data_IF_714660014816
#
_entry.id   IF_714660014816
#
_cell.length_a   1.000
_cell.length_b   1.000
_cell.length_c   1.000
_cell.angle_alpha   90.00
_cell.angle_beta   90.00
_cell.angle_gamma   90.00
#
_symmetry.space_group_name_H-M   'P 1'
#
loop_
_entity.id
_entity.type
_entity.pdbx_description
1 polymer ?
#
# COMPACT_ATOMS: atom_id res chain seq x y z
N UNK A 1 -18.01 5.47 1.13
CA UNK A 1 -18.38 6.71 -0.29
C UNK A 1 -19.07 5.87 -0.90
N UNK A 2 -19.86 6.43 -2.34
CA UNK A 2 -20.32 5.31 -3.30
C UNK A 2 -18.94 4.90 -4.42
N UNK A 3 -19.30 4.11 -4.91
CA UNK A 3 -18.36 4.31 -6.22
C UNK A 3 -18.07 5.29 -7.33
N UNK A 4 -19.10 5.71 -7.68
CA UNK A 4 -19.49 6.75 -8.22
C UNK A 4 -19.02 7.89 -7.78
N UNK A 5 -18.63 8.42 -6.48
CA UNK A 5 -18.10 9.26 -6.03
C UNK A 5 -16.42 8.89 -6.18
N UNK A 6 -15.91 7.89 -5.77
CA UNK A 6 -14.84 7.56 -6.15
C UNK A 6 -14.47 7.53 -7.27
N UNK A 7 -14.79 7.14 -8.77
CA UNK A 7 -14.18 7.00 -9.66
C UNK A 7 -14.68 8.53 -10.42
N UNK A 8 -15.12 9.71 -10.15
CA UNK A 8 -15.37 10.89 -10.76
C UNK A 8 -14.42 11.38 -9.86
N UNK A 9 -13.83 11.01 -8.51
CA UNK A 9 -12.67 12.17 -7.63
C UNK A 9 -11.34 11.43 -8.77
N UNK A 10 -11.17 10.32 -9.22
CA UNK A 10 -9.99 9.67 -9.94
C UNK A 10 -10.02 10.28 -11.22
N UNK A 11 -10.77 10.45 -12.09
CA UNK A 11 -10.96 11.33 -13.38
C UNK A 11 -10.85 12.68 -13.33
N UNK A 12 -11.63 13.24 -12.16
CA UNK A 12 -10.15 14.28 -11.99
C UNK A 12 -9.15 14.89 -11.43
N UNK A 13 -8.25 13.68 -11.44
CA UNK A 13 -6.76 13.24 -10.43
C UNK A 13 -6.27 12.96 -12.02
N UNK A 14 -7.08 12.12 -12.50
CA UNK A 14 -6.05 11.89 -14.14
C UNK A 14 -5.57 13.47 -15.18
N UNK A 15 -6.78 14.33 -14.81
CA UNK A 15 -6.19 15.55 -15.94
C UNK A 15 -5.17 16.28 -15.28
N UNK A 16 -4.48 16.15 -13.93
CA UNK A 16 -3.02 16.42 -14.19
C UNK A 16 -2.19 15.70 -13.29
N UNK A 17 -2.33 13.88 -13.02
CA UNK A 17 -1.50 13.30 -12.44
C UNK A 17 -1.66 12.19 -13.54
N UNK A 18 -0.49 11.69 -13.84
CA UNK A 18 -0.30 10.31 -14.67
C UNK A 18 -0.63 9.32 -13.48
N UNK A 19 -1.74 8.74 -13.04
CA UNK A 19 -2.21 7.49 -12.55
C UNK A 19 -2.12 6.50 -13.30
N UNK A 20 -1.26 5.83 -12.38
CA UNK A 20 -0.99 4.10 -12.96
C UNK A 20 -2.53 3.02 -12.86
N UNK A 21 -2.96 2.65 -13.76
CA UNK A 21 -4.10 1.64 -14.10
C UNK A 21 -4.17 0.35 -12.99
N UNK A 22 -3.04 0.02 -11.86
CA UNK A 22 -2.68 -0.71 -11.20
C UNK A 22 -3.54 0.45 -9.99
N UNK A 23 -3.27 1.20 -9.59
CA UNK A 23 -3.57 1.67 -8.46
C UNK A 23 -5.19 2.35 -8.50
N UNK A 24 -5.63 2.48 -9.88
CA UNK A 24 -7.06 2.90 -10.23
C UNK A 24 -7.97 1.77 -9.70
N UNK A 25 -7.60 0.74 -10.40
CA UNK A 25 -8.76 -0.57 -10.43
C UNK A 25 -8.21 -0.86 -9.01
N UNK A 26 -7.35 -0.83 -8.10
CA UNK A 26 -7.64 -1.09 -6.69
C UNK A 26 -8.21 0.09 -6.33
N UNK A 27 -8.37 1.13 -5.88
CA UNK A 27 -9.47 1.58 -5.53
C UNK A 27 -11.03 2.04 -6.10
N UNK A 28 -11.20 1.04 -7.29
CA UNK A 28 -12.34 0.91 -7.87
C UNK A 28 -12.66 -0.66 -7.72
N UNK A 29 -12.08 -1.39 -7.12
CA UNK A 29 -12.23 -2.67 -6.25
C UNK A 29 -12.42 -3.69 -7.59
N UNK A 30 -11.71 -3.34 -8.66
CA UNK A 30 -11.68 -4.21 -9.64
C UNK A 30 -10.37 -5.33 -9.72
N UNK A 31 -10.02 -5.28 -8.91
CA UNK A 31 -9.16 -6.32 -8.70
C UNK A 31 -9.47 -7.60 -7.46
N UNK A 32 -8.80 -8.54 -8.00
CA UNK A 32 -9.09 -9.71 -7.37
C UNK A 32 -7.93 -10.00 -6.18
N UNK A 33 -7.19 -9.80 -6.62
CA UNK A 33 -5.64 -10.04 -5.93
C UNK A 33 -5.11 -9.36 -4.91
N UNK A 34 -6.11 -8.43 -4.06
CA UNK A 34 -5.77 -7.66 -3.24
C UNK A 34 -5.75 -8.35 -1.95
N UNK A 35 -4.98 -8.07 -0.85
CA UNK A 35 -4.39 -8.80 -0.04
C UNK A 35 -3.97 -8.11 1.09
N UNK A 36 -4.38 -8.21 2.24
CA UNK A 36 -4.04 -6.93 3.49
C UNK A 36 -3.12 -8.09 4.48
N UNK A 37 -1.82 -7.02 4.93
CA UNK A 37 -0.67 -6.95 6.08
C UNK A 37 -1.57 -5.66 7.32
N UNK A 38 -1.40 -6.68 8.19
CA UNK A 38 -1.66 -5.49 9.10
C UNK A 38 -0.58 -5.36 10.15
N UNK A 39 -0.01 -4.06 10.66
CA UNK A 39 1.06 -3.93 11.72
C UNK A 39 0.16 -3.00 12.60
N UNK A 40 0.55 -3.92 14.08
CA UNK A 40 0.04 -2.75 15.02
C UNK A 40 1.40 -1.99 15.90
N UNK A 41 1.22 -1.22 16.16
CA UNK A 41 2.23 0.02 16.72
C UNK A 41 1.52 0.50 17.88
N UNK A 42 1.76 0.32 19.06
CA UNK A 42 1.56 0.36 20.28
C UNK A 42 -0.30 0.45 20.49
N UNK A 43 -1.17 1.23 20.29
CA UNK A 43 -2.35 1.37 20.46
C UNK A 43 -3.54 1.37 18.86
N UNK A 44 -2.19 1.48 17.64
CA UNK A 44 -2.68 1.80 16.28
C UNK A 44 -2.31 0.34 15.42
N UNK A 45 -3.46 0.11 14.65
CA UNK A 45 -3.13 -0.88 14.17
C UNK A 45 -3.45 -0.26 12.27
N UNK A 46 -2.21 -0.59 11.78
CA UNK A 46 -2.15 0.14 9.89
C UNK A 46 -2.99 -1.00 9.19
N UNK A 47 -3.61 -1.24 8.63
CA UNK A 47 -4.40 -2.06 7.52
C UNK A 47 -3.27 -1.39 6.06
N UNK A 48 -2.27 -2.02 5.86
CA UNK A 48 -1.85 -1.99 4.82
C UNK A 48 -1.95 -3.23 3.38
N UNK A 49 -2.84 -2.56 2.27
CA UNK A 49 -3.60 -3.83 1.40
C UNK A 49 -1.94 -3.62 0.52
N UNK A 50 -2.00 -4.77 0.09
CA UNK A 50 -0.78 -5.22 -1.25
C UNK A 50 -1.43 -6.01 -2.20
N UNK A 51 -1.19 -6.52 -3.36
CA UNK A 51 -1.24 -6.79 -4.47
C UNK A 51 -0.78 -8.48 -4.82
N UNK A 52 -1.08 -9.08 -4.42
CA UNK A 52 -0.74 -10.74 -4.33
C UNK A 52 -0.02 -11.56 -5.87
N UNK A 53 -0.60 -10.34 -6.98
CA UNK A 53 0.18 -11.24 -8.00
C UNK A 53 0.74 -10.32 -8.83
N UNK A 54 1.27 -8.92 -8.18
CA UNK A 54 2.46 -8.18 -8.42
C UNK A 54 3.27 -8.38 -7.71
N UNK A 55 4.49 -8.99 -8.26
CA UNK A 55 5.78 -9.46 -6.77
C UNK A 55 6.83 -8.13 -6.94
N UNK A 56 5.97 -7.26 -7.34
CA UNK A 56 7.20 -5.99 -7.59
C UNK A 56 6.73 -4.44 -7.56
N UNK A 57 5.83 -4.03 -6.81
CA UNK A 57 5.00 -3.15 -6.55
C UNK A 57 5.78 -2.21 -5.29
N UNK A 58 6.61 -1.42 -5.36
CA UNK A 58 7.11 -0.63 -4.22
C UNK A 58 6.92 -0.17 -2.82
N UNK A 59 6.49 -0.55 -2.33
CA UNK A 59 6.45 -0.79 -0.32
C UNK A 59 7.46 -1.50 0.07
N UNK A 60 8.41 -2.82 -0.30
CA UNK A 60 8.71 -3.32 0.44
C UNK A 60 10.21 -2.64 0.55
N UNK A 61 10.65 -1.89 -0.19
CA UNK A 61 12.33 -1.94 -0.30
C UNK A 61 12.23 -0.35 0.67
N UNK A 62 11.95 0.72 0.67
CA UNK A 62 11.91 1.50 1.87
C UNK A 62 11.63 1.68 2.96
N UNK A 63 10.19 1.05 3.41
CA UNK A 63 10.16 0.50 5.05
C UNK A 63 10.02 -0.36 5.36
N UNK A 64 10.37 -1.44 4.77
CA UNK A 64 10.58 -2.72 5.27
C UNK A 64 12.17 -2.93 5.47
N UNK A 65 13.26 -2.86 4.65
CA UNK A 65 14.71 -2.38 5.23
C UNK A 65 14.61 -1.66 6.64
N UNK A 66 14.07 -0.51 6.43
CA UNK A 66 14.33 0.28 7.70
C UNK A 66 14.01 -0.36 8.65
N UNK A 67 12.77 -0.50 9.15
CA UNK A 67 12.60 -1.69 10.31
C UNK A 67 13.21 -3.13 10.13
N UNK A 68 13.81 -3.84 9.08
CA UNK A 68 14.84 -5.00 9.93
C UNK A 68 16.11 -4.28 9.98
N UNK A 69 16.83 -3.31 9.49
CA UNK A 69 18.08 -2.70 9.67
C UNK A 69 17.88 -1.98 11.47
N UNK A 70 16.90 -1.31 11.64
CA UNK A 70 16.40 -1.10 12.96
C UNK A 70 16.45 -1.94 14.19
N UNK A 71 15.80 -3.67 13.40
CA UNK A 71 15.96 -4.22 14.39
C UNK A 71 17.21 -5.31 14.59
N UNK A 72 17.95 -5.55 13.29
CA UNK A 72 19.11 -5.51 13.61
C UNK A 72 20.17 -5.38 14.71
N UNK A 73 20.52 -4.01 14.16
CA UNK A 73 21.31 -3.21 14.74
C UNK A 73 21.38 -3.00 16.64
N UNK A 74 20.09 -3.50 17.22
CA UNK A 74 19.61 -3.64 18.32
C UNK A 74 20.36 -4.78 18.95
N UNK A 75 20.37 -5.94 18.42
CA UNK A 75 20.47 -7.03 18.92
C UNK A 75 22.30 -7.74 19.00
N UNK A 76 22.75 -6.82 17.97
CA UNK A 76 25.06 -6.41 18.29
C UNK A 76 25.24 -6.02 19.48
N UNK A 77 24.55 -5.34 20.11
CA UNK A 77 25.22 -4.66 21.82
C UNK A 77 25.13 -5.71 23.18
N UNK A 78 24.42 -6.60 22.77
CA UNK A 78 24.69 -7.69 24.06
C UNK A 78 25.36 -8.89 24.45
#
# INVERSE_FOLDING_TARGET
>A
MSYSEIAKSLELLEKDWDIDSVIKDFHLGKRDDVSENSIKIGNVVFHIPFLTKIKNLFFGNVIGQTVQTVAQDKVDFL
#
